data_IF_951555309065
#
_entry.id   IF_951555309065
#
_cell.length_a   1.000
_cell.length_b   1.000
_cell.length_c   1.000
_cell.angle_alpha   90.00
_cell.angle_beta   90.00
_cell.angle_gamma   90.00
#
_symmetry.space_group_name_H-M   'P 1'
#
loop_
_entity.id
_entity.type
_entity.pdbx_description
1 polymer ?
#
# COMPACT_ATOMS: atom_id res chain seq x y z
N UNK A 1 -50.65 67.18 -11.38
CA UNK A 1 -49.01 66.45 -11.27
C UNK A 1 -49.02 65.39 -10.89
N UNK A 2 -48.63 63.73 -11.38
CA UNK A 2 -48.67 62.69 -11.50
C UNK A 2 -47.63 62.18 -11.45
N UNK A 3 -47.00 61.21 -10.30
CA UNK A 3 -45.66 61.28 -10.13
C UNK A 3 -45.71 59.49 -10.72
N UNK A 4 -45.19 58.97 -11.78
CA UNK A 4 -44.78 58.41 -12.58
C UNK A 4 -43.50 57.13 -11.59
N UNK A 5 -43.72 56.54 -11.11
CA UNK A 5 -42.84 55.15 -10.61
C UNK A 5 -41.99 53.90 -11.18
N UNK A 6 -41.21 54.45 -11.62
CA UNK A 6 -40.97 53.39 -12.60
C UNK A 6 -39.74 52.24 -11.70
N UNK A 7 -40.67 50.99 -11.38
CA UNK A 7 -39.87 50.29 -10.70
C UNK A 7 -39.23 49.14 -11.61
N UNK A 8 -37.83 49.49 -11.44
CA UNK A 8 -36.96 48.90 -12.31
C UNK A 8 -36.46 47.24 -11.84
N UNK A 9 -37.02 46.45 -12.45
CA UNK A 9 -37.11 44.86 -12.24
C UNK A 9 -35.49 44.37 -12.43
N UNK A 10 -34.79 44.41 -11.36
CA UNK A 10 -33.12 43.36 -11.35
C UNK A 10 -33.39 42.09 -11.12
N UNK A 11 -33.57 41.52 -12.77
CA UNK A 11 -33.68 40.09 -12.97
C UNK A 11 -32.24 39.57 -12.86
N UNK A 12 -31.86 39.22 -11.08
CA UNK A 12 -30.53 38.00 -11.49
C UNK A 12 -30.37 37.26 -11.67
N UNK A 13 -30.00 36.85 -13.07
CA UNK A 13 -29.33 35.93 -13.76
C UNK A 13 -28.80 34.85 -12.67
N UNK A 14 -28.92 34.13 -12.28
CA UNK A 14 -28.18 33.45 -11.48
C UNK A 14 -27.82 32.10 -12.31
N UNK A 15 -26.77 32.50 -12.84
CA UNK A 15 -25.45 31.93 -13.72
C UNK A 15 -25.30 30.44 -12.77
N UNK A 16 -25.93 29.41 -12.90
CA UNK A 16 -25.75 28.21 -12.56
C UNK A 16 -24.66 27.55 -13.57
N UNK A 17 -23.77 28.06 -12.83
CA UNK A 17 -22.43 27.09 -13.55
C UNK A 17 -22.46 25.90 -13.02
N UNK A 18 -22.52 24.87 -13.67
CA UNK A 18 -22.42 23.59 -13.01
C UNK A 18 -20.66 23.88 -13.10
N UNK A 19 -20.02 23.89 -11.67
CA UNK A 19 -18.83 23.14 -11.25
C UNK A 19 -18.97 22.06 -11.73
N UNK A 20 -18.41 21.53 -13.00
CA UNK A 20 -17.84 20.23 -13.26
C UNK A 20 -16.85 19.72 -12.13
N UNK A 21 -17.49 19.01 -11.48
CA UNK A 21 -16.02 18.42 -10.23
C UNK A 21 -15.42 17.70 -10.46
N UNK A 22 -14.21 18.39 -10.62
CA UNK A 22 -12.70 17.68 -11.03
C UNK A 22 -12.56 16.70 -11.55
N UNK A 23 -12.73 15.61 -12.05
CA UNK A 23 -12.75 14.51 -12.16
C UNK A 23 -11.97 13.96 -10.88
N UNK A 24 -12.55 12.99 -9.91
CA UNK A 24 -11.92 12.32 -8.88
C UNK A 24 -10.72 11.62 -9.42
N UNK A 25 -9.69 11.74 -8.88
CA UNK A 25 -8.39 11.55 -9.09
C UNK A 25 -8.53 9.45 -8.59
N UNK A 26 -8.08 8.83 -9.35
CA UNK A 26 -7.18 7.64 -9.05
C UNK A 26 -6.71 7.41 -8.13
N UNK A 27 -6.87 6.69 -6.79
CA UNK A 27 -5.50 6.61 -6.10
C UNK A 27 -4.85 5.27 -6.13
N UNK A 28 -3.47 5.14 -6.50
CA UNK A 28 -2.99 3.62 -6.14
C UNK A 28 -1.92 4.19 -4.81
N UNK A 29 -2.12 3.48 -3.82
CA UNK A 29 -1.14 3.46 -2.42
C UNK A 29 -0.22 2.12 -2.71
N UNK A 30 1.01 1.98 -2.93
CA UNK A 30 1.97 1.15 -2.86
C UNK A 30 2.73 1.01 -1.58
N UNK A 31 2.39 0.22 -0.50
CA UNK A 31 3.04 0.59 0.63
C UNK A 31 3.67 -1.12 1.22
N UNK A 32 5.57 -1.08 0.75
CA UNK A 32 6.28 -1.77 0.75
C UNK A 32 6.46 -2.18 2.42
N UNK A 33 6.67 -3.75 2.57
CA UNK A 33 6.86 -3.71 4.14
C UNK A 33 7.98 -3.86 4.24
N UNK A 34 8.89 -3.29 5.52
CA UNK A 34 10.28 -3.39 5.62
C UNK A 34 11.32 -2.69 4.65
N UNK A 35 11.13 -2.01 3.80
CA UNK A 35 11.57 -1.32 2.74
C UNK A 35 12.35 -0.31 3.80
N UNK A 36 13.83 -0.01 3.58
CA UNK A 36 14.19 1.18 4.23
C UNK A 36 14.31 2.39 3.45
N UNK A 37 13.93 3.90 3.56
CA UNK A 37 14.42 5.21 2.73
C UNK A 37 15.48 4.95 1.75
N UNK A 38 16.71 4.59 2.23
CA UNK A 38 17.69 4.41 1.80
C UNK A 38 17.93 3.45 0.92
N UNK A 39 17.03 2.41 0.57
CA UNK A 39 17.56 1.19 -0.61
C UNK A 39 17.15 1.26 -1.55
N UNK A 40 16.66 2.46 -2.30
CA UNK A 40 16.00 2.85 -3.98
C UNK A 40 17.20 4.23 -4.05
N UNK A 41 17.34 3.96 -5.30
CA UNK A 41 18.26 5.00 -6.20
C UNK A 41 17.75 6.53 -5.72
N UNK A 42 16.43 6.44 -5.90
CA UNK A 42 16.10 8.35 -6.22
C UNK A 42 16.71 8.84 -4.49
N UNK A 43 17.00 8.03 -3.24
CA UNK A 43 17.32 7.88 -2.03
C UNK A 43 18.77 7.95 -1.57
N UNK A 44 19.60 7.81 -3.05
CA UNK A 44 21.39 7.27 -3.26
C UNK A 44 21.96 6.31 -3.12
N UNK A 45 20.67 5.51 -3.70
CA UNK A 45 21.41 3.80 -3.57
C UNK A 45 22.00 3.71 -4.74
N UNK A 46 23.25 3.69 -4.52
CA UNK A 46 24.28 3.05 -5.93
C UNK A 46 23.98 1.43 -5.93
N UNK A 47 24.15 1.01 -5.16
CA UNK A 47 23.78 -0.83 -5.40
C UNK A 47 22.69 -1.39 -5.82
N UNK A 48 21.43 -0.68 -5.37
CA UNK A 48 20.04 -1.83 -5.96
C UNK A 48 19.53 -0.74 -7.22
N UNK A 49 19.23 -1.76 -8.17
CA UNK A 49 18.35 -1.10 -9.30
C UNK A 49 17.34 -0.96 -9.31
N UNK A 50 16.72 0.22 -8.88
CA UNK A 50 15.23 0.63 -9.14
C UNK A 50 14.72 1.86 -9.84
N UNK A 51 14.92 1.47 -11.18
CA UNK A 51 14.54 2.11 -12.48
C UNK A 51 13.16 2.88 -12.24
N UNK A 52 12.63 1.79 -12.17
CA UNK A 52 10.94 2.10 -12.03
C UNK A 52 10.44 3.33 -11.19
N UNK A 53 10.96 3.13 -9.77
CA UNK A 53 10.66 3.79 -8.40
C UNK A 53 11.28 5.04 -8.78
N UNK A 54 12.80 5.13 -9.38
CA UNK A 54 13.63 5.95 -9.87
C UNK A 54 12.63 7.26 -10.64
N UNK A 55 12.71 6.37 -11.92
CA UNK A 55 12.06 7.22 -13.05
C UNK A 55 10.08 7.74 -12.33
N UNK A 56 9.39 7.08 -11.30
CA UNK A 56 8.20 7.82 -10.71
C UNK A 56 8.93 9.12 -9.81
N UNK A 57 9.75 8.99 -9.08
CA UNK A 57 10.40 9.98 -8.09
C UNK A 57 10.78 10.91 -9.25
N UNK A 58 11.40 11.21 -10.55
CA UNK A 58 11.22 12.42 -10.96
C UNK A 58 10.21 12.99 -11.80
N UNK A 59 9.48 12.30 -11.91
CA UNK A 59 7.43 12.46 -12.78
C UNK A 59 6.52 12.87 -11.64
N UNK A 60 6.88 12.56 -10.36
CA UNK A 60 6.27 12.86 -9.57
C UNK A 60 6.92 13.83 -8.47
N UNK A 61 6.93 13.60 -7.46
CA UNK A 61 6.82 14.30 -5.95
C UNK A 61 8.24 13.90 -5.18
N UNK A 62 8.80 14.13 -5.18
CA UNK A 62 10.01 13.34 -3.47
C UNK A 62 9.61 13.71 -2.15
N UNK A 63 9.42 13.18 -1.50
CA UNK A 63 9.50 14.05 -0.11
C UNK A 63 11.05 13.38 0.66
N UNK A 64 11.48 14.07 1.68
CA UNK A 64 12.82 14.23 1.56
C UNK A 64 12.35 13.92 3.43
N UNK A 65 11.41 14.45 4.18
CA UNK A 65 11.29 13.99 5.23
C UNK A 65 9.58 13.82 5.98
N UNK A 66 9.69 12.37 5.24
CA UNK A 66 8.26 11.87 5.69
C UNK A 66 8.37 10.37 6.39
N UNK A 67 8.02 10.25 7.76
CA UNK A 67 8.00 9.18 8.30
C UNK A 67 7.20 8.13 8.56
N UNK A 68 7.23 6.88 8.67
CA UNK A 68 6.66 5.86 8.95
C UNK A 68 5.78 6.02 10.22
N UNK A 69 4.60 5.91 10.81
CA UNK A 69 4.26 6.18 11.99
C UNK A 69 3.97 5.35 13.33
N UNK A 70 4.57 4.18 13.03
CA UNK A 70 5.48 3.26 13.86
C UNK A 70 6.35 2.61 13.48
N UNK A 71 7.61 1.78 14.57
CA UNK A 71 8.53 1.17 14.16
C UNK A 71 8.33 -0.11 13.46
N UNK A 72 7.07 -0.67 13.28
CA UNK A 72 6.52 -1.88 13.25
C UNK A 72 5.14 -2.29 12.35
N UNK A 73 5.41 -2.87 11.61
CA UNK A 73 4.13 -3.49 10.56
C UNK A 73 2.64 -3.09 11.03
N UNK A 74 1.98 -3.67 12.11
CA UNK A 74 0.43 -3.51 13.07
C UNK A 74 0.29 -2.27 13.03
N UNK A 75 1.56 -1.39 14.05
CA UNK A 75 1.19 0.15 14.02
C UNK A 75 0.92 0.99 12.85
N UNK A 76 1.59 0.88 12.04
CA UNK A 76 2.23 1.71 10.99
C UNK A 76 0.78 1.22 10.15
N UNK A 77 0.74 0.25 9.85
CA UNK A 77 -1.11 -0.46 8.97
C UNK A 77 -2.29 0.54 9.54
N UNK A 78 -2.19 0.50 10.69
CA UNK A 78 -3.50 0.58 11.53
C UNK A 78 -3.21 2.31 11.61
N UNK A 79 -2.32 3.49 11.61
CA UNK A 79 -2.16 4.50 11.33
C UNK A 79 -2.98 4.66 9.87
N UNK A 80 -2.01 4.21 9.07
CA UNK A 80 -2.00 4.47 7.38
C UNK A 80 -4.09 4.25 7.15
N UNK A 81 -4.15 2.79 7.76
CA UNK A 81 -6.27 2.65 7.63
C UNK A 81 -6.87 3.88 8.43
N UNK A 82 -6.64 4.48 9.53
CA UNK A 82 -7.61 5.10 10.28
C UNK A 82 -6.94 6.47 10.31
N UNK A 83 -5.98 6.84 9.73
CA UNK A 83 -5.95 8.56 9.40
C UNK A 83 -5.36 8.44 11.03
N UNK A 84 -5.08 7.83 12.23
CA UNK A 84 -4.73 7.82 13.70
C UNK A 84 -4.10 7.60 13.97
N UNK A 85 -3.58 8.41 15.13
CA UNK A 85 -2.13 7.49 16.06
C UNK A 85 -2.76 6.22 16.32
N UNK A 86 -1.76 4.76 16.10
CA UNK A 86 -1.66 3.98 16.68
C UNK A 86 -2.34 3.74 18.41
N UNK A 87 -1.44 4.54 19.02
CA UNK A 87 -1.44 4.44 20.32
C UNK A 87 -2.76 4.83 20.59
N UNK A 88 -3.82 5.70 19.80
CA UNK A 88 -5.04 6.10 20.32
C UNK A 88 -5.91 4.57 19.86
N UNK A 89 -5.66 3.63 19.24
CA UNK A 89 -6.53 2.65 19.09
C UNK A 89 -5.85 1.66 19.90
N UNK A 90 -4.55 1.79 20.52
CA UNK A 90 -4.01 0.68 20.68
C UNK A 90 -3.32 -0.46 20.77
N UNK A 91 -3.05 -0.29 19.27
CA UNK A 91 -1.76 -1.21 18.40
C UNK A 91 -0.92 -0.28 18.36
N UNK A 92 0.21 -1.13 19.69
CA UNK A 92 1.42 -0.54 19.78
C UNK A 92 2.11 -1.47 19.52
N UNK A 93 1.90 -2.37 19.23
CA UNK A 93 2.85 -3.21 18.61
C UNK A 93 2.47 -4.07 17.55
N UNK A 94 3.41 -5.42 16.96
CA UNK A 94 2.75 -5.96 15.73
C UNK A 94 1.70 -7.36 16.16
N UNK A 95 0.65 -7.68 15.68
CA UNK A 95 -0.11 -8.65 15.82
C UNK A 95 0.29 -9.54 15.73
N UNK A 96 0.94 -11.09 16.48
CA UNK A 96 0.25 -10.68 17.82
C UNK A 96 1.17 -10.33 19.09
N UNK A 97 1.95 -9.10 18.96
CA UNK A 97 3.00 -8.40 20.02
C UNK A 97 3.94 -9.54 20.43
N UNK A 98 4.58 -9.53 21.06
CA UNK A 98 5.61 -9.49 21.77
C UNK A 98 5.37 -10.07 22.87
N UNK A 99 5.96 -11.16 23.34
CA UNK A 99 5.73 -12.03 24.11
C UNK A 99 7.07 -12.21 25.29
N UNK A 100 7.35 -11.57 26.38
CA UNK A 100 8.93 -11.66 26.94
C UNK A 100 8.50 -11.84 28.47
N UNK A 101 8.03 -12.90 29.07
CA UNK A 101 7.76 -12.52 30.73
C UNK A 101 8.70 -12.50 31.39
N UNK A 102 10.06 -12.79 30.91
CA UNK A 102 11.48 -12.40 31.64
C UNK A 102 11.72 -10.57 31.66
N UNK A 103 10.94 -10.17 31.05
CA UNK A 103 11.23 -8.55 30.75
C UNK A 103 10.94 -7.59 32.71
N UNK A 104 12.26 -7.10 32.62
CA UNK A 104 11.73 -6.51 34.19
C UNK A 104 10.87 -5.20 33.91
N UNK A 105 10.22 -4.86 32.65
CA UNK A 105 8.99 -4.12 32.16
C UNK A 105 7.92 -4.64 31.38
N UNK A 106 6.50 -4.61 31.87
CA UNK A 106 5.63 -5.51 31.19
C UNK A 106 5.13 -4.38 30.37
N UNK A 107 5.30 -4.54 29.10
CA UNK A 107 4.56 -4.05 28.35
C UNK A 107 2.89 -4.16 28.31
N UNK A 108 2.04 -3.01 27.92
CA UNK A 108 0.51 -3.50 28.32
C UNK A 108 0.34 -4.42 26.86
N UNK A 109 -1.01 -5.28 26.96
CA UNK A 109 -0.96 -6.23 25.71
C UNK A 109 -1.72 -4.99 24.65
N UNK A 110 -1.00 -5.15 23.36
CA UNK A 110 -1.70 -4.42 22.48
C UNK A 110 -3.11 -4.37 21.67
N UNK A 111 -3.83 -4.10 21.25
CA UNK A 111 -4.91 -4.28 20.59
C UNK A 111 -4.47 -5.25 19.76
N UNK A 112 -5.64 -6.56 19.48
CA UNK A 112 -5.17 -7.65 18.39
C UNK A 112 -5.87 -7.29 17.11
N UNK A 113 -6.81 -6.59 17.01
CA UNK A 113 -7.18 -6.38 15.59
C UNK A 113 -7.58 -4.96 15.77
N UNK A 114 -7.91 -4.65 14.28
CA UNK A 114 -8.50 -2.82 14.53
C UNK A 114 -9.88 -3.03 14.73
N UNK A 115 -10.33 -2.56 15.39
CA UNK A 115 -11.97 -2.40 15.81
C UNK A 115 -12.73 -1.97 14.85
N UNK A 116 -13.49 -2.72 14.52
CA UNK A 116 -14.95 -3.03 13.25
C UNK A 116 -15.33 -1.38 13.17
N UNK A 117 -15.23 -0.23 14.26
CA UNK A 117 -16.02 0.78 14.62
C UNK A 117 -14.65 2.11 14.05
N UNK A 118 -13.85 1.33 13.81
CA UNK A 118 -12.71 2.46 13.42
C UNK A 118 -13.16 2.75 12.23
N UNK A 119 -13.04 3.92 11.57
CA UNK A 119 -13.18 4.29 9.80
C UNK A 119 -12.22 4.30 9.23
N UNK A 120 -12.24 3.32 8.38
CA UNK A 120 -10.88 3.31 7.35
C UNK A 120 -11.09 4.24 6.12
N UNK A 121 -9.69 4.67 5.50
CA UNK A 121 -9.80 5.29 4.17
C UNK A 121 -10.59 4.93 3.38
N UNK A 122 -10.50 3.26 3.13
CA UNK A 122 -12.01 2.58 1.95
C UNK A 122 -12.87 3.13 2.93
N UNK A 123 -13.50 2.86 3.96
CA UNK A 123 -14.87 3.23 4.24
C UNK A 123 -15.05 4.96 4.01
N UNK A 124 -14.18 5.73 4.09
CA UNK A 124 -14.40 6.88 4.02
C UNK A 124 -14.35 7.71 2.38
N UNK A 125 -13.89 6.65 1.71
CA UNK A 125 -13.89 6.64 0.17
C UNK A 125 -15.04 6.51 -0.57
N UNK A 126 -15.68 5.59 0.36
CA UNK A 126 -16.88 5.12 -0.43
C UNK A 126 -17.95 5.97 -0.72
N UNK A 127 -18.34 6.96 0.40
CA UNK A 127 -19.44 8.11 -0.03
C UNK A 127 -18.76 8.67 -1.39
N UNK A 128 -17.80 8.87 -1.36
CA UNK A 128 -17.42 10.08 -2.81
C UNK A 128 -17.06 9.07 -3.87
N UNK A 129 -17.82 7.53 -3.87
CA UNK A 129 -18.26 6.77 -4.91
C UNK A 129 -16.59 6.09 -5.38
N UNK A 130 -15.92 5.99 -4.91
CA UNK A 130 -14.59 5.11 -4.75
C UNK A 130 -15.08 3.38 -4.61
N UNK A 131 -14.58 2.89 -5.95
CA UNK A 131 -14.69 1.74 -5.80
C UNK A 131 -13.41 1.26 -4.75
N UNK A 132 -12.89 0.43 -4.38
CA UNK A 132 -12.06 -0.26 -3.01
C UNK A 132 -11.07 -1.36 -3.47
N UNK A 133 -10.31 -1.19 -3.07
CA UNK A 133 -9.24 -2.55 -3.22
C UNK A 133 -8.48 -3.11 -2.45
N UNK A 134 -7.92 -4.19 -1.76
CA UNK A 134 -6.63 -4.35 -1.24
C UNK A 134 -6.30 -5.49 -1.73
N UNK A 135 -4.61 -5.49 -1.50
CA UNK A 135 -4.23 -6.77 -1.99
C UNK A 135 -2.95 -7.06 -1.49
N UNK A 136 -2.41 -8.13 -0.52
CA UNK A 136 -1.28 -8.32 0.20
C UNK A 136 -1.60 -8.29 1.43
N UNK A 137 -0.46 -7.72 2.34
CA UNK A 137 -0.43 -8.21 3.62
C UNK A 137 -1.28 -7.77 4.56
N UNK A 138 -2.23 -7.54 5.21
CA UNK A 138 -3.26 -7.01 6.11
C UNK A 138 -2.60 -6.77 7.64
N UNK A 139 -2.82 -7.60 7.93
CA UNK A 139 -1.75 -7.87 9.23
C UNK A 139 -2.45 -6.45 10.68
N UNK A 140 -4.09 -6.45 10.64
CA UNK A 140 -4.57 -6.11 11.14
C UNK A 140 -6.03 -6.69 11.85
N UNK A 141 -5.77 -7.93 12.26
CA UNK A 141 -6.55 -9.16 12.67
C UNK A 141 -6.61 -10.40 11.97
N UNK A 142 -6.90 -11.56 12.59
CA UNK A 142 -6.53 -12.54 12.08
C UNK A 142 -7.55 -14.10 11.84
N UNK A 143 -8.83 -13.01 12.55
CA UNK A 143 -10.52 -13.21 12.06
C UNK A 143 -11.06 -13.11 10.72
N UNK A 144 -11.64 -14.36 10.42
CA UNK A 144 -12.90 -13.50 8.93
C UNK A 144 -13.31 -12.23 8.98
N UNK A 145 -13.45 -11.99 10.25
CA UNK A 145 -14.51 -10.45 10.78
C UNK A 145 -13.73 -9.55 10.68
N UNK A 146 -12.12 -9.44 10.67
CA UNK A 146 -11.63 -8.14 10.65
C UNK A 146 -10.80 -8.25 9.07
N UNK A 147 -10.68 -9.08 8.46
CA UNK A 147 -10.12 -9.00 6.78
C UNK A 147 -10.99 -7.40 6.56
N UNK A 148 -10.03 -7.05 5.61
CA UNK A 148 -10.25 -5.61 4.61
C UNK A 148 -11.76 -5.65 4.22
N UNK A 149 -12.56 -6.62 3.71
CA UNK A 149 -13.83 -6.60 3.21
C UNK A 149 -14.50 -6.46 4.75
N UNK A 150 -14.83 -6.55 5.75
CA UNK A 150 -15.24 -6.01 6.70
C UNK A 150 -14.75 -4.68 7.01
N UNK A 151 -14.08 -3.97 6.47
CA UNK A 151 -13.01 -2.72 6.66
C UNK A 151 -13.25 -1.99 5.71
N UNK A 152 -14.04 -1.57 4.71
CA UNK A 152 -14.49 -0.98 3.47
C UNK A 152 -13.80 -1.47 1.97
N UNK A 153 -13.32 -2.14 2.19
CA UNK A 153 -12.94 -2.57 0.90
C UNK A 153 -13.87 -4.00 -0.16
N UNK A 154 -14.05 -3.00 -1.27
CA UNK A 154 -15.57 -4.24 -2.17
C UNK A 154 -14.27 -4.97 -2.45
N UNK A 155 -13.00 -5.34 -3.02
CA UNK A 155 -12.59 -6.42 -3.53
C UNK A 155 -11.31 -6.35 -2.24
N UNK A 156 -10.61 -7.74 -2.12
CA UNK A 156 -9.47 -7.92 -0.97
C UNK A 156 -9.19 -9.46 -1.42
N UNK A 157 -7.69 -9.04 -1.50
CA UNK A 157 -7.08 -10.45 -1.79
C UNK A 157 -5.62 -10.51 -0.84
N UNK A 158 -6.18 -10.86 0.62
CA UNK A 158 -4.81 -10.56 1.67
C UNK A 158 -3.91 -12.01 1.14
N UNK A 159 -2.91 -12.01 0.94
CA UNK A 159 -2.06 -13.28 1.38
C UNK A 159 -1.17 -13.40 2.10
N UNK A 160 -0.88 -14.56 2.66
CA UNK A 160 -0.22 -15.30 3.41
C UNK A 160 0.44 -16.06 3.03
N UNK A 161 2.04 -16.20 3.19
CA UNK A 161 2.88 -16.63 3.62
C UNK A 161 4.50 -16.37 3.14
N UNK A 162 5.53 -16.48 2.79
CA UNK A 162 6.94 -16.00 1.97
C UNK A 162 6.90 -15.78 0.93
N UNK A 163 7.47 -15.52 -0.04
CA UNK A 163 7.96 -15.03 -0.80
C UNK A 163 8.07 -16.03 -2.46
N UNK A 164 8.60 -16.87 -2.36
CA UNK A 164 8.98 -17.57 -3.51
C UNK A 164 7.78 -18.76 -3.74
N UNK A 165 7.58 -18.71 -4.94
CA UNK A 165 6.47 -20.03 -5.45
C UNK A 165 6.38 -21.54 -4.68
N UNK A 166 4.86 -21.01 -4.85
CA UNK A 166 4.32 -22.38 -3.77
C UNK A 166 4.16 -22.06 -2.24
N UNK A 167 4.50 -20.83 -2.05
CA UNK A 167 5.09 -21.14 -0.38
C UNK A 167 3.86 -20.32 0.05
N UNK A 168 3.14 -19.27 -0.58
CA UNK A 168 2.44 -18.26 -0.41
C UNK A 168 0.83 -18.50 -0.98
N UNK A 169 -0.42 -18.03 -0.80
CA UNK A 169 -1.63 -18.14 -0.82
C UNK A 169 -2.28 -17.30 -0.55
N UNK A 170 -3.45 -16.96 -1.25
CA UNK A 170 -4.95 -15.83 -1.17
C UNK A 170 -5.17 -16.51 0.49
N UNK A 171 -5.29 -15.81 1.56
CA UNK A 171 -6.51 -16.53 2.39
C UNK A 171 -7.99 -16.31 2.33
N UNK A 172 -8.71 -16.99 2.42
CA UNK A 172 -10.43 -17.30 1.83
C UNK A 172 -10.36 -17.36 0.82
N UNK A 173 -9.87 -17.37 -0.84
CA UNK A 173 -10.33 -17.42 -1.85
C UNK A 173 -9.55 -17.99 -2.57
N UNK A 174 -10.57 -18.95 -3.09
CA UNK A 174 -9.91 -20.65 -3.70
C UNK A 174 -9.42 -20.01 -5.35
N UNK A 175 -10.34 -19.12 -5.72
CA UNK A 175 -10.30 -18.84 -6.66
C UNK A 175 -9.35 -17.95 -7.80
N UNK A 176 -8.68 -17.00 -6.61
CA UNK A 176 -7.31 -16.28 -7.12
C UNK A 176 -5.98 -17.12 -6.68
N UNK A 177 -5.42 -18.12 -7.50
CA UNK A 177 -4.38 -18.60 -7.96
C UNK A 177 -2.92 -18.17 -8.38
N UNK A 178 -1.84 -18.18 -7.87
CA UNK A 178 -0.50 -17.64 -8.46
C UNK A 178 -0.61 -18.82 -9.74
N UNK A 179 0.40 -18.57 -10.28
CA UNK A 179 0.70 -19.15 -11.50
C UNK A 179 1.86 -20.09 -11.07
N UNK A 180 1.81 -21.15 -12.21
CA UNK A 180 3.25 -22.22 -11.08
C UNK A 180 4.68 -21.61 -11.53
N UNK A 181 5.13 -21.34 -10.55
CA UNK A 181 6.72 -20.60 -10.80
C UNK A 181 6.39 -19.29 -10.39
N UNK A 182 5.53 -18.67 -10.39
CA UNK A 182 5.61 -17.35 -10.14
C UNK A 182 5.63 -16.50 -8.70
N UNK A 183 6.38 -15.75 -8.89
CA UNK A 183 7.35 -14.67 -7.46
C UNK A 183 6.12 -14.36 -7.00
N UNK A 184 5.95 -14.12 -5.48
CA UNK A 184 4.46 -13.04 -4.62
C UNK A 184 4.39 -11.81 -5.35
N UNK A 185 5.28 -11.39 -5.46
CA UNK A 185 5.20 -9.56 -6.27
C UNK A 185 4.76 -10.07 -7.18
N UNK A 186 5.01 -10.75 -8.33
CA UNK A 186 5.00 -10.75 -9.80
C UNK A 186 3.09 -11.02 -9.66
N UNK A 187 2.54 -12.09 -8.87
CA UNK A 187 1.07 -12.20 -8.54
C UNK A 187 0.46 -11.19 -7.53
N UNK A 188 1.14 -10.22 -6.84
CA UNK A 188 0.75 -9.06 -6.39
C UNK A 188 0.23 -8.13 -7.27
N UNK A 189 1.42 -7.73 -8.33
CA UNK A 189 1.39 -6.79 -9.65
C UNK A 189 0.20 -7.43 -10.53
N UNK A 190 -0.07 -9.21 -10.85
CA UNK A 190 -0.84 -9.47 -11.48
C UNK A 190 -2.21 -8.93 -11.36
N UNK A 191 -2.72 -9.23 -9.81
CA UNK A 191 -4.10 -9.30 -8.83
C UNK A 191 -4.11 -7.53 -9.26
N UNK A 192 -3.60 -6.53 -9.04
CA UNK A 192 -3.04 -4.98 -8.81
C UNK A 192 -3.89 -4.71 -10.37
N UNK A 193 -2.93 -4.64 -11.29
CA UNK A 193 -3.23 -4.59 -12.87
C UNK A 193 -4.76 -5.34 -13.16
N UNK A 194 -5.18 -6.06 -13.02
CA UNK A 194 -6.28 -6.72 -13.10
C UNK A 194 -7.23 -5.68 -12.45
N UNK A 195 -7.57 -5.47 -10.78
CA UNK A 195 -7.97 -4.15 -10.27
C UNK A 195 -8.31 -3.24 -11.01
N UNK A 196 -7.07 -2.39 -11.42
CA UNK A 196 -7.12 -1.28 -12.40
C UNK A 196 -8.04 -1.46 -13.60
N UNK A 197 -7.39 -2.34 -13.80
CA UNK A 197 -8.30 -2.70 -15.64
C UNK A 197 -9.77 -2.62 -15.92
N UNK A 198 -10.18 -3.37 -14.70
CA UNK A 198 -11.80 -3.31 -14.29
C UNK A 198 -12.70 -2.68 -13.56
N UNK A 199 -11.65 -1.55 -13.54
CA UNK A 199 -12.62 -0.29 -12.40
C UNK A 199 -11.84 0.68 -12.97
N UNK A 200 -11.29 1.13 -14.17
CA UNK A 200 -10.86 2.15 -15.20
C UNK A 200 -12.46 3.11 -15.15
N UNK A 201 -13.06 2.94 -15.40
CA UNK A 201 -14.28 4.18 -15.97
C UNK A 201 -14.69 4.15 -14.85
N UNK A 202 -14.74 4.77 -13.21
CA UNK A 202 -15.15 5.07 -12.41
C UNK A 202 -13.94 5.43 -11.33
N UNK A 203 -13.83 5.89 -10.39
CA UNK A 203 -12.73 6.32 -9.41
C UNK A 203 -12.23 5.44 -8.55
N UNK A 204 -11.37 4.75 -8.03
CA UNK A 204 -11.07 3.76 -7.65
C UNK A 204 -9.58 3.97 -6.46
N UNK A 205 -9.61 3.39 -5.68
CA UNK A 205 -8.43 3.48 -4.74
C UNK A 205 -8.24 2.23 -4.70
N UNK A 206 -6.98 2.17 -4.80
CA UNK A 206 -6.58 0.18 -4.56
C UNK A 206 -5.10 0.79 -3.74
N UNK A 207 -5.12 0.31 -2.01
CA UNK A 207 -4.05 -0.34 -1.63
C UNK A 207 -3.75 -1.93 -1.73
N UNK A 208 -2.13 -1.40 -2.53
CA UNK A 208 -1.15 -2.66 -2.57
C UNK A 208 -0.10 -2.44 -1.61
N UNK A 209 -0.37 -3.90 -0.88
CA UNK A 209 0.66 -4.01 0.25
C UNK A 209 1.36 -5.09 0.30
N UNK A 210 2.82 -5.26 -0.28
CA UNK A 210 3.66 -6.42 -0.85
C UNK A 210 3.77 -6.77 0.57
N UNK A 211 4.06 -8.22 1.00
CA UNK A 211 4.78 -8.70 1.92
C UNK A 211 6.48 -8.31 1.86
N UNK A 212 7.35 -8.61 0.41
CA UNK A 212 8.27 -8.18 -0.02
C UNK A 212 8.54 -6.45 0.96
N UNK A 213 10.07 -5.96 1.32
CA UNK A 213 11.04 -7.13 1.97
C UNK A 213 10.96 -7.62 2.71
N UNK A 214 9.93 -7.98 3.32
CA UNK A 214 10.05 -8.20 4.78
C UNK A 214 10.63 -10.45 5.46
N UNK A 215 11.40 -10.57 6.09
CA UNK A 215 11.87 -11.79 6.37
C UNK A 215 10.43 -12.94 6.63
N UNK A 216 11.11 -14.20 6.21
CA UNK A 216 12.26 -14.41 5.86
C UNK A 216 12.79 -14.09 4.36
N UNK A 217 14.36 -13.67 4.18
CA UNK A 217 14.15 -13.34 2.58
C UNK A 217 14.12 -14.52 1.83
N UNK A 218 13.79 -13.94 0.68
CA UNK A 218 13.60 -15.01 -0.75
C UNK A 218 13.53 -14.12 -1.82
N UNK A 219 13.87 -14.71 -2.93
CA UNK A 219 14.31 -13.88 -4.23
C UNK A 219 14.01 -15.35 -5.26
N UNK A 220 13.69 -14.62 -6.58
CA UNK A 220 14.50 -15.61 -7.29
C UNK A 220 15.92 -15.90 -7.56
N UNK A 221 16.39 -16.70 -8.27
CA UNK A 221 17.75 -16.85 -7.85
C UNK A 221 18.73 -16.59 -8.93
N UNK A 222 18.21 -16.45 -10.27
CA UNK A 222 18.94 -14.98 -11.25
C UNK A 222 18.95 -13.56 -10.63
N UNK A 223 18.30 -13.01 -10.06
CA UNK A 223 18.06 -12.12 -9.57
C UNK A 223 19.21 -11.79 -8.39
N UNK A 224 19.17 -12.95 -7.47
CA UNK A 224 19.96 -13.25 -6.45
C UNK A 224 21.84 -13.26 -7.10
N UNK A 225 21.49 -13.97 -7.82
CA UNK A 225 22.87 -14.25 -8.43
C UNK A 225 23.21 -12.71 -9.11
N UNK A 226 22.95 -12.27 -10.03
CA UNK A 226 22.89 -10.62 -9.95
C UNK A 226 23.65 -10.32 -9.06
N UNK A 227 23.05 -9.92 -7.79
CA UNK A 227 23.51 -9.45 -6.61
C UNK A 227 24.92 -9.44 -6.24
N UNK A 228 25.05 -10.80 -6.28
CA UNK A 228 26.09 -11.98 -6.05
C UNK A 228 27.18 -11.27 -6.69
N UNK A 229 27.31 -11.07 -7.69
CA UNK A 229 28.87 -10.88 -8.96
C UNK A 229 28.90 -9.36 -7.98
N UNK A 230 27.53 -9.00 -8.46
CA UNK A 230 27.72 -7.12 -8.07
C UNK A 230 28.61 -6.88 -6.66
N UNK A 231 27.93 -7.75 -5.59
CA UNK A 231 28.93 -7.47 -4.38
C UNK A 231 30.29 -7.47 -4.35
N UNK A 232 30.49 -8.84 -5.23
CA UNK A 232 31.84 -8.88 -5.72
C UNK A 232 32.88 -8.55 -6.24
N UNK A 233 32.49 -7.98 -7.50
CA UNK A 233 33.24 -6.85 -8.10
C UNK A 233 33.21 -5.48 -6.75
N UNK A 234 32.27 -5.24 -6.29
CA UNK A 234 32.55 -4.14 -5.52
C UNK A 234 33.31 -4.17 -3.79
N UNK A 235 33.44 -5.41 -3.78
CA UNK A 235 34.10 -6.12 -2.32
C UNK A 235 33.66 -5.43 -1.52
N UNK A 236 32.34 -5.52 -1.62
CA UNK A 236 31.07 -5.55 -0.41
C UNK A 236 30.61 -6.30 0.07
N UNK A 237 30.30 -6.68 1.30
CA UNK A 237 29.64 -7.47 1.97
C UNK A 237 28.02 -7.09 2.02
N UNK A 238 27.48 -6.24 2.25
CA UNK A 238 26.14 -5.45 2.40
C UNK A 238 26.16 -4.49 0.85
N UNK A 239 24.58 -4.37 0.91
CA UNK A 239 23.67 -5.00 0.90
C UNK A 239 23.28 -6.34 0.93
N UNK A 240 22.55 -7.14 1.43
CA UNK A 240 22.66 -8.48 1.22
C UNK A 240 22.05 -8.51 -0.36
N UNK A 241 22.58 -9.62 -0.94
CA UNK A 241 22.10 -9.84 -1.96
C UNK A 241 20.79 -10.46 -2.58
N UNK A 242 20.15 -11.17 -1.38
CA UNK A 242 18.50 -11.50 -1.41
C UNK A 242 17.89 -10.31 -1.22
N UNK A 243 17.99 -9.36 -0.46
CA UNK A 243 17.64 -8.25 -0.14
C UNK A 243 17.48 -7.60 -1.04
N UNK A 244 18.44 -7.01 -1.57
CA UNK A 244 18.75 -6.04 -2.99
C UNK A 244 17.57 -6.91 -4.39
N UNK A 245 17.68 -8.17 -3.91
CA UNK A 245 16.78 -9.05 -5.25
C UNK A 245 15.47 -8.49 -4.76
N UNK A 246 15.22 -9.01 -3.77
CA UNK A 246 13.70 -8.44 -3.40
C UNK A 246 13.25 -6.72 -4.19
N UNK A 247 14.21 -5.94 -3.77
CA UNK A 247 13.59 -4.52 -3.65
C UNK A 247 13.79 -4.01 -5.31
N UNK A 248 14.94 -5.42 -6.14
CA UNK A 248 14.31 -5.44 -7.38
C UNK A 248 12.56 -5.18 -8.41
N UNK A 249 12.36 -7.07 -7.38
CA UNK A 249 11.37 -7.46 -7.55
C UNK A 249 10.13 -6.19 -7.25
N UNK A 250 10.51 -5.67 -6.19
CA UNK A 250 9.44 -4.45 -6.40
C UNK A 250 9.22 -3.25 -6.90
N UNK A 251 10.55 -2.83 -7.50
CA UNK A 251 10.50 -1.99 -8.89
C UNK A 251 9.75 -2.29 -9.75
N UNK A 252 10.15 -3.67 -10.44
CA UNK A 252 9.50 -3.98 -11.41
C UNK A 252 7.69 -4.05 -11.14
N UNK A 253 7.57 -4.88 -9.85
CA UNK A 253 6.03 -4.58 -9.81
C UNK A 253 5.41 -2.97 -9.91
N UNK A 254 6.50 -2.09 -9.01
CA UNK A 254 5.86 -0.95 -9.21
C UNK A 254 5.99 -0.29 -10.67
N UNK A 255 6.67 -0.70 -11.55
CA UNK A 255 6.61 -0.37 -12.80
C UNK A 255 5.58 -0.97 -13.59
N UNK A 256 5.25 -2.18 -13.65
CA UNK A 256 3.93 -2.78 -14.19
C UNK A 256 2.98 -1.94 -13.61
N UNK A 257 2.70 -1.85 -12.74
CA UNK A 257 1.69 -0.91 -11.95
C UNK A 257 1.11 0.29 -12.66
N UNK A 258 2.48 1.31 -12.82
CA UNK A 258 2.50 2.32 -13.59
C UNK A 258 1.99 2.34 -14.71
N UNK A 259 2.48 1.21 -15.77
CA UNK A 259 2.42 0.98 -17.15
C UNK A 259 1.14 0.79 -17.16
N UNK A 260 -0.08 0.40 -16.23
CA UNK A 260 -1.58 -0.11 -16.60
C UNK A 260 -2.16 1.06 -16.13
N UNK A 261 -1.81 1.91 -15.27
CA UNK A 261 -2.57 3.33 -15.05
C UNK A 261 -3.26 4.34 -16.44
#
# INVERSE_FOLDING_TARGET
>A
MARVIVLSLFTLLWATGTLSAADQPNIVLIFIDDMGWKDVGCYDNDFVDTPRIDQLAKEGMKFTDFYAAGAVCSPTRCALQSGQNQARIGITDFISGHWRPFERVITPRPTMALPLDTVTVAEALKPAGYTTGYIGKWHLGNGPEFQPDRQGYDFSAVIGGPHLPGKYRVQGRSDLKPKTGQYRTDFEADLSIDFIRNNKQKPFFLMLSPFAVHIPLGAMSNKVEKYRKKAADLKQDLPHPVYAAMIEHCDEMVGRIVDAI
#
